data_IF_693068587975
#
_entry.id   IF_693068587975
#
_cell.length_a   1.000
_cell.length_b   1.000
_cell.length_c   1.000
_cell.angle_alpha   90.00
_cell.angle_beta   90.00
_cell.angle_gamma   90.00
#
_symmetry.space_group_name_H-M   'P 1'
#
loop_
_entity.id
_entity.type
_entity.pdbx_description
1 polymer ?
#
# COMPACT_ATOMS: atom_id res chain seq x y z
N UNK A 1 43.32 0.49 -0.25
CA UNK A 1 41.83 1.78 -0.12
C UNK A 1 41.02 1.33 -1.37
N UNK A 2 41.29 0.11 -2.39
CA UNK A 2 39.75 -0.36 -3.06
C UNK A 2 39.18 -1.25 -2.02
N UNK A 3 39.70 -2.64 -1.45
CA UNK A 3 38.91 -3.48 -0.95
C UNK A 3 37.76 -2.69 -0.04
N UNK A 4 37.98 -2.06 0.70
CA UNK A 4 37.36 -1.30 1.62
C UNK A 4 35.87 -0.84 1.03
N UNK A 5 36.02 -0.22 -0.36
CA UNK A 5 34.64 0.45 -1.26
C UNK A 5 34.50 -0.81 -1.61
N UNK A 6 34.65 -1.80 -1.90
CA UNK A 6 34.01 -3.22 -2.29
C UNK A 6 33.21 -3.99 -1.43
N UNK A 7 34.01 -3.83 -0.31
CA UNK A 7 32.85 -3.87 1.16
C UNK A 7 31.88 -3.46 0.98
N UNK A 8 31.68 -2.19 1.96
CA UNK A 8 31.11 -1.15 1.62
C UNK A 8 29.52 -1.05 0.79
N UNK A 9 30.15 -1.31 -0.78
CA UNK A 9 29.50 -1.54 -1.86
C UNK A 9 28.43 -3.30 -1.93
N UNK A 10 29.17 -3.94 -1.13
CA UNK A 10 28.48 -5.05 -0.79
C UNK A 10 27.46 -5.48 0.22
N UNK A 11 27.96 -4.49 1.21
CA UNK A 11 26.91 -4.14 2.36
C UNK A 11 25.69 -3.78 2.11
N UNK A 12 25.72 -2.68 1.11
CA UNK A 12 24.91 -1.57 0.80
C UNK A 12 23.68 -2.39 -0.31
N UNK A 13 24.46 -3.40 -0.84
CA UNK A 13 23.46 -3.92 -2.12
C UNK A 13 22.43 -5.22 -1.03
N UNK A 14 23.25 -5.64 -0.28
CA UNK A 14 22.74 -6.78 0.54
C UNK A 14 21.13 -6.26 1.49
N UNK A 15 21.87 -4.88 2.41
CA UNK A 15 20.76 -4.26 3.15
C UNK A 15 19.64 -3.26 2.61
N UNK A 16 20.27 -2.77 1.31
CA UNK A 16 19.17 -2.03 0.94
C UNK A 16 17.76 -2.84 0.04
N UNK A 17 17.72 -4.17 -0.33
CA UNK A 17 16.65 -4.72 -0.99
C UNK A 17 16.02 -5.08 0.47
N UNK A 18 16.69 -5.89 2.06
CA UNK A 18 15.54 -6.00 3.00
C UNK A 18 15.09 -4.45 3.62
N UNK A 19 15.88 -3.68 3.41
CA UNK A 19 15.11 -2.92 3.84
C UNK A 19 14.16 -2.25 2.99
N UNK A 20 13.98 -1.70 2.20
CA UNK A 20 12.68 -1.90 1.08
C UNK A 20 11.75 -3.33 1.37
N UNK A 21 12.33 -4.42 1.45
CA UNK A 21 11.05 -5.29 1.32
C UNK A 21 10.19 -5.05 2.73
N UNK A 22 11.12 -4.76 3.67
CA UNK A 22 10.53 -4.25 4.98
C UNK A 22 9.69 -3.09 5.14
N UNK A 23 9.86 -1.98 4.95
CA UNK A 23 9.72 -0.92 4.41
C UNK A 23 8.51 -0.57 3.41
N UNK A 24 8.17 -1.80 2.29
CA UNK A 24 7.12 -2.24 1.32
C UNK A 24 6.19 -2.63 2.21
N UNK A 25 4.98 -2.17 2.56
CA UNK A 25 4.06 -2.43 3.52
C UNK A 25 3.00 -3.48 2.40
N UNK A 26 2.15 -4.31 2.78
CA UNK A 26 1.43 -4.83 1.58
C UNK A 26 0.98 -3.70 0.95
N UNK A 27 1.41 -3.90 -0.14
CA UNK A 27 0.42 -3.23 -1.21
C UNK A 27 -1.37 -3.41 -1.58
N UNK A 28 -1.62 -4.71 -0.35
CA UNK A 28 -2.82 -5.21 -1.08
C UNK A 28 -3.36 -5.17 0.76
N UNK A 29 -4.20 -4.61 1.03
CA UNK A 29 -4.81 -4.14 2.29
C UNK A 29 -5.90 -5.48 2.52
N UNK A 30 -5.47 -6.53 2.33
CA UNK A 30 -6.02 -8.06 2.28
C UNK A 30 -6.62 -8.80 3.46
N UNK A 31 -6.24 -8.19 4.78
CA UNK A 31 -6.66 -8.30 5.81
C UNK A 31 -7.12 -7.07 6.55
N UNK A 32 -7.38 -6.37 5.95
CA UNK A 32 -7.37 -4.82 6.71
C UNK A 32 -9.19 -4.92 7.26
N UNK A 33 -9.93 -5.41 6.79
CA UNK A 33 -11.27 -5.25 6.17
C UNK A 33 -11.42 -5.60 8.61
N UNK A 34 -12.28 -4.67 8.78
CA UNK A 34 -12.73 -4.99 10.16
C UNK A 34 -11.38 -4.18 10.76
N UNK A 35 -10.26 -3.68 10.42
CA UNK A 35 -9.40 -2.70 11.49
C UNK A 35 -9.63 -1.62 11.43
N UNK A 36 -8.74 -0.92 12.36
CA UNK A 36 -9.08 0.38 12.36
C UNK A 36 -8.31 1.03 11.59
N UNK A 37 -8.62 1.99 10.50
CA UNK A 37 -7.62 3.25 9.70
C UNK A 37 -7.62 4.03 10.12
N UNK A 38 -6.41 4.94 9.04
CA UNK A 38 -6.12 6.25 9.35
C UNK A 38 -5.47 6.58 7.81
N UNK A 39 -5.10 7.77 6.92
CA UNK A 39 -6.40 8.83 7.61
C UNK A 39 -7.83 8.54 7.45
N UNK A 40 -8.81 9.22 7.45
CA UNK A 40 -10.14 8.90 6.67
C UNK A 40 -10.34 9.53 5.42
N UNK A 41 -10.59 8.91 4.85
CA UNK A 41 -10.80 8.78 3.37
C UNK A 41 -9.66 8.39 2.04
N UNK A 42 -8.51 7.91 3.31
CA UNK A 42 -7.60 6.81 2.66
C UNK A 42 -7.76 6.05 1.23
N UNK A 43 -7.88 5.57 0.58
CA UNK A 43 -7.69 4.69 -0.62
C UNK A 43 -6.80 3.54 -1.05
N UNK A 44 -7.01 2.33 -1.15
CA UNK A 44 -5.84 1.28 -0.64
C UNK A 44 -7.13 0.06 -1.99
N UNK A 45 -5.97 -0.89 -2.11
CA UNK A 45 -6.62 -2.01 -2.80
C UNK A 45 -6.39 -3.35 -1.90
N UNK A 46 -7.82 -3.81 -1.57
CA UNK A 46 -8.18 -4.85 -0.58
C UNK A 46 -8.36 -6.19 -2.00
N UNK A 47 -8.80 -7.64 -1.07
CA UNK A 47 -9.26 -8.30 -1.86
C UNK A 47 -10.33 -8.56 -1.04
N UNK A 48 -11.57 -8.74 -1.75
CA UNK A 48 -11.56 -9.34 -3.67
C UNK A 48 -10.87 -7.67 -4.15
N UNK A 49 -10.94 -6.48 -3.65
CA UNK A 49 -11.18 -4.99 -4.12
C UNK A 49 -10.79 -4.05 -3.79
N UNK A 50 -10.82 -2.94 -4.57
CA UNK A 50 -10.76 -1.64 -3.42
C UNK A 50 -11.17 -1.36 -2.45
N UNK A 51 -10.57 -0.71 -1.36
CA UNK A 51 -11.36 -0.44 -0.14
C UNK A 51 -11.01 1.17 0.61
N UNK A 52 -12.24 1.96 1.15
CA UNK A 52 -11.84 2.91 1.71
C UNK A 52 -11.93 3.24 3.26
N UNK A 53 -10.93 4.15 3.73
CA UNK A 53 -10.97 4.44 5.17
C UNK A 53 -12.24 4.96 5.64
N UNK A 54 -13.38 4.34 6.31
CA UNK A 54 -14.54 5.24 6.34
C UNK A 54 -14.97 5.46 7.81
N UNK A 55 -15.75 6.64 8.01
CA UNK A 55 -16.62 6.55 9.34
C UNK A 55 -17.51 6.05 9.92
N UNK A 56 -17.55 5.08 10.69
CA UNK A 56 -18.69 3.99 10.66
C UNK A 56 -19.61 5.12 11.83
N UNK A 57 -20.87 4.29 11.90
CA UNK A 57 -22.15 5.64 12.80
C UNK A 57 -21.79 4.81 13.80
N UNK A 58 -20.74 4.32 14.88
CA UNK A 58 -20.40 4.53 16.27
C UNK A 58 -19.03 5.39 15.95
N UNK A 59 -18.46 6.22 15.18
CA UNK A 59 -17.63 7.15 15.29
C UNK A 59 -16.59 6.76 14.97
N UNK A 60 -15.94 5.19 14.72
CA UNK A 60 -15.00 4.63 15.06
C UNK A 60 -14.99 4.96 13.08
N UNK A 61 -13.04 4.39 12.53
CA UNK A 61 -12.87 4.84 11.09
C UNK A 61 -12.45 3.62 10.70
N UNK A 62 -13.01 2.44 10.04
CA UNK A 62 -12.52 1.49 9.73
C UNK A 62 -12.68 1.30 7.78
N UNK A 63 -11.60 0.23 7.62
CA UNK A 63 -12.11 -0.14 6.02
C UNK A 63 -13.11 -0.67 5.32
N UNK A 64 -13.86 0.01 4.30
CA UNK A 64 -14.85 -0.26 4.12
C UNK A 64 -14.89 -0.71 2.39
N UNK A 65 -15.47 -1.76 1.85
CA UNK A 65 -15.30 -1.79 0.36
C UNK A 65 -15.92 -0.75 -0.38
N UNK A 66 -15.62 -0.15 -1.63
CA UNK A 66 -16.13 0.61 -2.48
C UNK A 66 -17.01 -0.17 -2.90
N UNK A 67 -18.18 0.12 -3.37
CA UNK A 67 -19.39 -0.80 -4.45
C UNK A 67 -18.74 -0.21 -5.70
N UNK A 68 -19.26 -1.00 -6.65
CA UNK A 68 -18.72 -1.28 -8.43
C UNK A 68 -19.33 0.19 -8.71
N UNK A 69 -20.74 0.24 -8.21
CA UNK A 69 -21.25 1.41 -9.06
C UNK A 69 -20.41 2.53 -8.47
N UNK A 70 -20.29 2.54 -7.43
CA UNK A 70 -19.27 4.10 -6.55
C UNK A 70 -18.01 4.32 -7.27
N UNK A 71 -17.44 3.47 -8.00
CA UNK A 71 -15.69 3.60 -8.52
C UNK A 71 -16.02 3.91 -9.98
N UNK A 72 -15.29 5.41 -9.65
CA UNK A 72 -14.93 6.42 -10.62
C UNK A 72 -13.53 6.29 -11.35
N UNK A 73 -13.66 5.53 -11.97
CA UNK A 73 -12.59 4.43 -12.66
C UNK A 73 -11.96 5.47 -14.11
N UNK A 74 -10.50 6.14 -14.52
CA UNK A 74 -10.07 6.58 -15.29
C UNK A 74 -9.36 5.64 -16.22
N UNK A 75 -10.09 5.61 -17.58
CA UNK A 75 -9.80 4.93 -18.67
C UNK A 75 -8.14 5.41 -19.25
N UNK A 76 -7.07 5.08 -18.82
CA UNK A 76 -5.86 5.52 -19.60
C UNK A 76 -6.17 4.51 -20.91
N UNK A 77 -6.13 5.44 -22.18
CA UNK A 77 -5.95 5.19 -23.52
C UNK A 77 -4.20 5.26 -23.64
N UNK A 78 -3.85 4.17 -24.49
CA UNK A 78 -2.59 4.18 -24.80
C UNK A 78 -2.56 4.62 -26.40
N UNK A 79 -1.98 6.01 -26.59
CA UNK A 79 -1.94 6.89 -27.30
C UNK A 79 -0.88 6.41 -28.63
N UNK A 80 -1.24 5.81 -29.58
CA UNK A 80 0.17 5.25 -30.32
C UNK A 80 1.24 5.86 -30.57
#
# INVERSE_FOLDING_TARGET
>A
MGALRFVGVAMVTAAAPIAVLLGSGPAHADSDIGRPCSPEGAKVWGNPGPIYCGRQADGQLQWESIPVDAMCVAFCVNHP
#
